data_IF_581173284832
#
_entry.id   IF_581173284832
#
_cell.length_a   1.000
_cell.length_b   1.000
_cell.length_c   1.000
_cell.angle_alpha   90.00
_cell.angle_beta   90.00
_cell.angle_gamma   90.00
#
_symmetry.space_group_name_H-M   'P 1'
#
loop_
_entity.id
_entity.type
_entity.pdbx_description
1 polymer ?
#
# COMPACT_ATOMS: atom_id res chain seq x y z
N UNK A 1 8.83 8.89 -20.80
CA UNK A 1 7.69 8.61 -20.65
C UNK A 1 7.15 8.60 -19.48
N UNK A 2 6.40 9.51 -18.75
CA UNK A 2 5.32 9.42 -17.98
C UNK A 2 4.56 8.16 -18.04
N UNK A 3 4.54 7.74 -16.51
CA UNK A 3 3.21 7.42 -16.39
C UNK A 3 1.81 7.55 -16.78
N UNK A 4 0.78 7.37 -17.51
CA UNK A 4 -0.35 7.93 -17.40
C UNK A 4 -0.83 8.23 -16.25
N UNK A 5 -0.80 7.84 -15.13
CA UNK A 5 -1.76 8.09 -13.48
C UNK A 5 -0.84 8.84 -13.44
N UNK A 6 0.29 8.97 -13.19
CA UNK A 6 1.06 9.90 -13.37
C UNK A 6 0.92 11.08 -13.49
N UNK A 7 0.98 11.27 -14.89
CA UNK A 7 0.57 12.64 -15.85
C UNK A 7 -1.05 12.69 -15.05
N UNK A 8 -1.86 11.94 -15.23
CA UNK A 8 -3.21 12.52 -15.07
C UNK A 8 -3.37 13.03 -13.69
N UNK A 9 -2.32 12.60 -12.79
CA UNK A 9 -2.40 13.58 -11.34
C UNK A 9 -1.95 14.73 -11.29
N UNK A 10 -0.94 14.68 -12.14
CA UNK A 10 -0.37 16.27 -12.32
C UNK A 10 -0.87 17.33 -13.17
N UNK A 11 -1.89 16.66 -14.44
CA UNK A 11 -2.75 17.74 -14.80
C UNK A 11 -3.91 17.72 -13.91
N UNK A 12 -4.28 17.35 -13.14
CA UNK A 12 -5.36 17.21 -11.96
C UNK A 12 -5.04 18.62 -10.85
N UNK A 13 -4.18 18.01 -10.47
CA UNK A 13 -3.19 19.12 -9.57
C UNK A 13 -2.91 20.52 -10.23
N UNK A 14 -1.90 20.33 -11.16
CA UNK A 14 -1.39 21.47 -11.56
C UNK A 14 -1.97 22.08 -13.25
N UNK A 15 -2.98 21.17 -13.66
CA UNK A 15 -3.15 21.89 -15.14
C UNK A 15 -2.74 21.06 -16.09
N UNK A 16 -3.51 20.95 -17.08
CA UNK A 16 -2.30 20.25 -18.74
C UNK A 16 -1.26 21.00 -18.85
N UNK A 17 -0.39 20.32 -19.64
CA UNK A 17 0.90 21.16 -19.93
C UNK A 17 1.43 21.01 -18.91
N UNK A 18 1.64 20.55 -17.84
CA UNK A 18 2.73 20.75 -16.39
C UNK A 18 4.16 19.80 -16.99
N UNK A 19 4.13 19.11 -17.40
CA UNK A 19 5.61 18.67 -18.40
C UNK A 19 6.47 19.70 -18.83
N UNK A 20 6.00 20.91 -19.93
CA UNK A 20 6.59 21.66 -20.47
C UNK A 20 6.81 22.48 -19.32
N UNK A 21 6.27 22.95 -17.77
CA UNK A 21 6.93 24.12 -16.94
C UNK A 21 7.43 23.11 -15.85
N UNK A 22 8.55 23.23 -15.58
CA UNK A 22 8.62 22.39 -14.35
C UNK A 22 8.73 23.14 -13.03
N UNK A 23 9.14 24.50 -13.26
CA UNK A 23 8.52 25.16 -11.86
C UNK A 23 7.09 24.72 -11.51
N UNK A 24 6.30 24.74 -12.11
CA UNK A 24 5.04 24.24 -11.47
C UNK A 24 5.21 23.39 -10.73
N UNK A 25 5.72 22.18 -10.82
CA UNK A 25 5.87 20.96 -10.37
C UNK A 25 6.78 21.08 -8.32
N UNK A 26 7.44 21.98 -8.60
CA UNK A 26 8.27 22.61 -7.70
C UNK A 26 7.20 22.93 -6.29
N UNK A 27 6.36 23.61 -7.09
CA UNK A 27 5.22 24.10 -5.87
C UNK A 27 3.89 23.07 -5.43
N UNK A 28 4.12 21.81 -5.62
CA UNK A 28 3.32 20.97 -5.27
C UNK A 28 3.91 20.25 -3.87
N UNK A 29 2.88 20.41 -2.82
CA UNK A 29 3.65 19.84 -2.03
C UNK A 29 2.45 18.81 -1.30
N UNK A 30 1.40 17.98 -1.97
CA UNK A 30 0.59 17.29 -2.31
C UNK A 30 0.11 16.42 -3.31
N UNK A 31 0.16 15.29 -3.55
CA UNK A 31 -0.39 14.27 -5.05
C UNK A 31 -1.08 13.21 -4.62
N UNK A 32 -2.07 13.11 -5.19
CA UNK A 32 -2.73 11.56 -5.01
C UNK A 32 -2.32 10.91 -6.39
N UNK A 33 -1.89 9.83 -6.61
CA UNK A 33 -1.80 9.10 -7.81
C UNK A 33 -3.16 7.62 -7.92
N UNK A 34 -3.42 7.98 -8.13
CA UNK A 34 -4.37 6.47 -8.38
C UNK A 34 -3.90 5.50 -9.87
N UNK A 35 -4.25 3.70 -9.51
CA UNK A 35 -4.09 3.51 -10.66
C UNK A 35 -3.02 3.05 -11.47
N UNK A 36 -1.68 3.51 -10.89
CA UNK A 36 -0.45 3.96 -11.39
C UNK A 36 0.08 2.42 -11.51
N UNK A 37 1.05 2.23 -12.74
CA UNK A 37 1.79 1.05 -12.98
C UNK A 37 3.49 1.26 -12.66
N UNK A 38 3.72 1.86 -13.28
CA UNK A 38 5.34 3.12 -12.63
C UNK A 38 4.71 4.38 -11.93
N UNK A 39 5.91 4.77 -11.25
CA UNK A 39 5.91 6.00 -10.87
C UNK A 39 7.08 7.16 -11.63
N UNK A 40 7.64 6.49 -12.57
CA UNK A 40 8.22 7.34 -13.79
C UNK A 40 7.51 8.87 -14.01
N UNK A 41 8.70 10.03 -13.44
CA UNK A 41 7.49 10.99 -13.66
C UNK A 41 7.75 11.77 -12.26
N UNK A 42 7.75 11.08 -11.43
CA UNK A 42 7.37 11.40 -9.66
C UNK A 42 8.45 12.28 -9.69
N UNK A 43 9.97 12.34 -9.91
CA UNK A 43 11.00 12.76 -9.18
C UNK A 43 11.06 14.40 -9.79
N UNK A 44 10.32 14.70 -10.66
CA UNK A 44 10.08 16.32 -10.95
C UNK A 44 9.61 16.96 -9.86
N UNK A 45 8.77 16.57 -9.00
CA UNK A 45 8.47 16.92 -7.56
C UNK A 45 9.18 17.07 -6.30
N UNK A 46 10.31 17.40 -6.52
CA UNK A 46 11.13 17.57 -5.21
C UNK A 46 11.12 17.95 -3.77
N UNK A 47 9.77 18.89 -4.11
CA UNK A 47 9.46 19.31 -2.96
C UNK A 47 8.09 19.26 -2.35
N UNK A 48 7.48 17.48 -2.93
CA UNK A 48 6.47 17.36 -2.55
C UNK A 48 6.20 16.79 -1.32
N UNK A 49 5.48 16.46 -0.41
CA UNK A 49 5.61 16.78 1.44
C UNK A 49 4.52 15.20 1.64
N UNK A 50 3.53 15.57 0.64
CA UNK A 50 2.88 14.11 0.90
C UNK A 50 2.35 13.50 -0.36
N UNK A 51 2.55 11.69 -0.34
CA UNK A 51 2.30 11.48 -1.44
C UNK A 51 1.13 10.33 -0.81
N UNK A 52 -0.12 10.19 -1.69
CA UNK A 52 -0.71 9.18 -1.90
C UNK A 52 -0.95 8.10 -3.18
N UNK A 53 -0.81 7.24 -2.27
CA UNK A 53 -0.79 6.09 -3.99
C UNK A 53 -1.97 4.85 -3.52
N UNK A 54 -3.05 5.17 -4.43
CA UNK A 54 -4.29 4.50 -4.34
C UNK A 54 -4.72 3.11 -5.16
N UNK A 55 -4.66 1.88 -5.21
CA UNK A 55 -5.37 1.06 -6.17
C UNK A 55 -4.01 0.83 -7.24
N UNK A 56 -2.32 1.18 -6.97
CA UNK A 56 -1.43 0.95 -7.62
C UNK A 56 -0.86 -0.66 -7.81
N UNK A 57 -0.33 -0.97 -8.84
CA UNK A 57 0.96 -1.74 -9.04
C UNK A 57 1.96 -1.59 -9.70
N UNK A 58 2.93 -1.34 -8.11
CA UNK A 58 4.40 -0.91 -8.71
C UNK A 58 5.23 -2.18 -8.29
N UNK A 59 6.50 -2.47 -9.42
CA UNK A 59 7.14 -3.32 -8.90
C UNK A 59 7.64 -3.13 -7.69
N UNK A 60 8.41 -1.47 -7.51
CA UNK A 60 8.85 -1.19 -6.22
C UNK A 60 8.53 0.44 -5.83
N UNK A 61 9.70 1.32 -5.00
CA UNK A 61 9.12 2.37 -5.06
C UNK A 61 10.53 3.49 -5.59
N UNK A 62 11.44 3.18 -6.59
CA UNK A 62 13.08 3.47 -6.50
C UNK A 62 12.61 4.60 -6.90
N UNK A 63 12.07 5.42 -7.73
CA UNK A 63 11.70 6.83 -7.91
C UNK A 63 11.65 7.83 -6.98
N UNK A 64 10.87 7.06 -5.70
CA UNK A 64 10.66 7.77 -4.51
C UNK A 64 12.23 8.48 -4.19
N UNK A 65 13.31 7.63 -4.11
CA UNK A 65 14.57 8.43 -3.46
C UNK A 65 15.10 9.88 -3.58
N UNK A 66 13.91 10.35 -4.44
CA UNK A 66 14.35 11.57 -5.15
C UNK A 66 13.67 13.01 -4.26
N UNK A 67 12.49 12.51 -3.68
CA UNK A 67 11.54 13.07 -3.13
C UNK A 67 11.81 13.19 -1.71
N UNK A 68 13.57 14.22 -1.46
CA UNK A 68 13.93 14.03 -0.13
C UNK A 68 12.99 15.29 1.03
N UNK A 69 12.05 15.49 0.82
CA UNK A 69 10.75 16.85 1.36
C UNK A 69 9.33 15.64 1.44
N UNK A 70 9.73 14.66 1.27
CA UNK A 70 8.85 13.51 1.47
C UNK A 70 8.54 13.15 3.11
N UNK A 71 7.70 13.73 3.85
CA UNK A 71 7.19 13.84 5.39
C UNK A 71 6.04 12.60 5.59
N UNK A 72 5.12 12.01 4.51
CA UNK A 72 4.04 11.09 4.56
C UNK A 72 3.52 10.36 3.44
N UNK A 73 3.97 9.25 3.44
CA UNK A 73 3.56 8.55 2.47
C UNK A 73 2.42 7.74 2.76
N UNK A 74 1.54 7.11 1.59
CA UNK A 74 -0.29 6.86 2.33
C UNK A 74 -0.01 5.83 0.71
N UNK A 75 -0.10 4.80 1.29
CA UNK A 75 -0.55 3.28 0.09
C UNK A 75 -1.28 2.68 0.19
N UNK A 76 -2.81 2.43 -0.50
CA UNK A 76 -3.26 1.79 -0.19
C UNK A 76 -4.19 0.61 -1.03
N UNK A 77 -4.68 -0.37 -1.23
CA UNK A 77 -5.09 -1.10 -1.83
C UNK A 77 -4.81 -1.19 -2.67
N UNK A 78 -2.93 -1.38 -2.76
CA UNK A 78 -2.04 -1.70 -3.82
C UNK A 78 -1.27 -2.90 -3.94
N UNK A 79 -0.28 -3.39 -5.03
CA UNK A 79 0.57 -4.42 -4.81
C UNK A 79 1.79 -3.59 -5.05
N UNK A 80 3.02 -3.54 -4.16
CA UNK A 80 4.48 -3.21 -4.21
C UNK A 80 5.07 -3.83 -4.41
N UNK A 81 6.46 -4.53 -4.60
CA UNK A 81 7.15 -5.50 -4.55
C UNK A 81 8.23 -4.94 -3.64
N UNK A 82 8.70 -3.83 -3.52
CA UNK A 82 9.53 -3.58 -2.29
C UNK A 82 9.53 -2.12 -2.05
N UNK A 83 10.10 -1.90 -0.63
CA UNK A 83 10.07 -0.37 -0.18
C UNK A 83 11.31 0.25 0.34
N UNK A 84 12.50 -0.51 -0.78
CA UNK A 84 13.95 0.01 -0.21
C UNK A 84 14.08 1.38 -0.25
N UNK A 85 13.77 2.27 -1.32
CA UNK A 85 14.00 3.36 -1.59
C UNK A 85 13.09 4.33 -0.45
N UNK A 86 12.00 3.53 0.87
CA UNK A 86 12.07 4.34 1.49
C UNK A 86 13.03 4.57 2.58
N UNK A 87 13.52 3.58 2.53
CA UNK A 87 15.07 3.77 3.99
C UNK A 87 15.54 5.08 3.56
N UNK A 88 15.87 5.43 2.54
CA UNK A 88 16.59 6.82 2.15
C UNK A 88 16.06 7.82 2.46
N UNK A 89 14.64 7.83 2.71
CA UNK A 89 14.07 9.52 2.89
C UNK A 89 13.66 9.76 4.46
N UNK A 90 13.42 10.73 4.61
CA UNK A 90 13.61 11.43 5.85
C UNK A 90 11.75 11.61 6.10
N UNK A 91 11.29 10.05 6.00
CA UNK A 91 9.59 10.40 6.21
C UNK A 91 8.87 9.93 7.46
N UNK A 92 8.24 10.59 8.07
CA UNK A 92 7.69 10.75 9.61
C UNK A 92 6.51 9.93 9.62
N UNK A 93 5.53 9.70 8.25
CA UNK A 93 4.71 8.72 8.65
C UNK A 93 4.71 7.72 7.23
N UNK A 94 4.40 6.61 7.69
CA UNK A 94 4.01 5.55 6.67
C UNK A 94 2.46 4.93 6.95
N UNK A 95 2.01 4.89 5.71
CA UNK A 95 0.88 4.43 5.73
C UNK A 95 0.61 3.71 5.25
N UNK A 96 0.75 1.99 4.89
CA UNK A 96 1.04 1.08 3.69
C UNK A 96 -0.31 -0.22 4.38
N UNK A 97 -1.35 0.17 4.04
CA UNK A 97 -3.02 -0.82 4.29
C UNK A 97 -3.22 -1.52 3.18
N UNK A 98 -3.53 -2.25 3.32
CA UNK A 98 -4.57 -3.11 2.26
C UNK A 98 -3.72 -3.52 0.99
N UNK A 99 -2.43 -4.01 0.88
CA UNK A 99 -1.37 -3.96 -0.02
C UNK A 99 -0.91 -5.61 0.31
N UNK A 100 -0.17 -5.92 -0.94
CA UNK A 100 0.95 -7.48 -1.17
C UNK A 100 2.27 -7.24 0.00
N UNK A 101 2.28 -6.26 0.88
CA UNK A 101 3.92 -5.87 1.08
C UNK A 101 4.15 -6.78 2.07
N UNK A 102 5.34 -7.84 1.84
CA UNK A 102 5.98 -8.57 2.75
C UNK A 102 6.88 -8.17 3.40
N UNK A 103 7.86 -7.29 3.25
CA UNK A 103 9.14 -6.90 4.28
C UNK A 103 9.19 -5.36 4.53
N UNK A 104 9.14 -5.14 5.44
CA UNK A 104 9.44 -3.89 6.23
C UNK A 104 10.68 -3.49 6.69
N UNK A 105 11.60 -4.16 6.73
CA UNK A 105 12.15 -3.98 7.32
C UNK A 105 13.55 -2.63 6.68
N UNK A 106 13.06 -2.18 5.37
CA UNK A 106 13.88 -0.88 4.96
C UNK A 106 13.58 0.05 6.03
N UNK A 107 12.19 -0.18 6.53
CA UNK A 107 11.95 1.32 7.70
C UNK A 107 12.14 1.60 8.77
N UNK A 108 13.35 0.24 8.82
CA UNK A 108 14.20 0.64 10.23
C UNK A 108 15.60 1.38 10.14
N UNK A 109 15.58 2.18 8.88
CA UNK A 109 16.89 2.84 8.16
C UNK A 109 16.11 4.15 8.48
N UNK A 110 15.05 4.42 8.46
CA UNK A 110 14.10 5.90 8.57
C UNK A 110 14.03 6.47 10.28
N UNK A 111 15.09 7.65 10.46
CA UNK A 111 15.58 7.64 12.05
C UNK A 111 14.45 8.56 12.67
N UNK A 112 13.62 9.25 12.17
CA UNK A 112 12.52 10.21 11.92
C UNK A 112 10.95 9.80 11.98
N UNK A 113 11.00 8.38 11.70
CA UNK A 113 9.40 7.38 11.67
C UNK A 113 8.85 7.41 12.93
N UNK A 114 7.77 8.25 12.82
CA UNK A 114 7.23 8.25 14.17
C UNK A 114 5.74 7.61 14.11
N UNK A 115 5.01 7.08 13.00
CA UNK A 115 3.87 6.95 12.70
C UNK A 115 4.09 5.06 11.66
N UNK A 116 3.77 4.12 11.57
CA UNK A 116 3.31 3.48 10.75
C UNK A 116 2.46 2.63 10.50
N UNK A 117 1.78 2.07 10.09
CA UNK A 117 0.33 1.77 9.61
C UNK A 117 0.21 1.12 8.47
N UNK A 118 0.07 -0.86 8.65
CA UNK A 118 0.42 -1.98 8.46
C UNK A 118 -1.07 -3.07 7.75
N UNK A 119 -2.20 -2.71 8.31
CA UNK A 119 -3.65 -3.17 8.60
C UNK A 119 -3.59 -3.74 6.80
N UNK A 120 -4.29 -5.17 6.77
CA UNK A 120 -4.21 -5.69 5.59
C UNK A 120 -3.09 -6.16 4.72
N UNK A 121 -2.02 -5.92 5.09
CA UNK A 121 -0.89 -6.76 4.13
C UNK A 121 -0.55 -7.79 5.07
N UNK A 122 0.14 -8.70 3.61
CA UNK A 122 0.85 -9.75 3.55
C UNK A 122 2.40 -10.24 4.08
N UNK A 123 2.35 -9.80 5.43
CA UNK A 123 3.81 -9.34 6.46
C UNK A 123 4.15 -10.88 6.95
N UNK A 124 5.54 -10.75 6.14
CA UNK A 124 6.83 -11.71 6.56
C UNK A 124 6.75 -12.27 8.35
N UNK A 125 6.91 -13.27 8.66
CA UNK A 125 7.57 -13.94 10.09
C UNK A 125 8.47 -12.61 10.70
N UNK A 126 9.71 -12.88 9.93
CA UNK A 126 10.83 -11.65 9.92
C UNK A 126 9.79 -10.03 10.28
N UNK A 127 8.79 -9.63 9.55
CA UNK A 127 8.18 -8.34 10.02
C UNK A 127 7.73 -8.45 11.41
N UNK A 128 7.09 -10.01 11.96
CA UNK A 128 6.42 -9.36 12.95
C UNK A 128 6.95 -9.93 14.24
N UNK A 129 8.22 -11.05 13.97
CA UNK A 129 9.18 -11.09 15.04
C UNK A 129 10.30 -10.36 15.25
N UNK A 130 10.71 -9.76 14.47
CA UNK A 130 12.19 -8.63 14.50
C UNK A 130 11.37 -7.41 14.27
N UNK A 131 11.44 -7.31 12.84
CA UNK A 131 11.09 -5.71 12.34
C UNK A 131 10.29 -4.89 13.37
N UNK A 132 8.77 -5.11 13.27
CA UNK A 132 7.61 -4.60 14.30
C UNK A 132 8.61 -4.14 15.82
N UNK A 133 8.73 -5.38 16.99
CA UNK A 133 9.75 -4.94 17.39
C UNK A 133 10.63 -3.69 17.89
N UNK A 134 11.18 -3.72 16.71
CA UNK A 134 12.24 -3.10 16.65
C UNK A 134 11.77 -1.53 16.60
N UNK A 135 11.21 -1.42 15.40
CA UNK A 135 10.14 -0.50 15.22
C UNK A 135 9.36 0.65 16.16
N UNK A 136 8.99 -0.05 16.88
CA UNK A 136 8.82 -0.12 18.17
C UNK A 136 9.64 0.58 19.53
N UNK A 137 10.63 0.61 19.60
CA UNK A 137 12.35 0.05 20.61
C UNK A 137 12.88 1.63 19.85
N UNK A 138 12.24 1.80 18.61
CA UNK A 138 12.47 3.05 18.20
C UNK A 138 12.06 4.69 18.16
N UNK A 139 10.37 4.10 19.33
CA UNK A 139 10.06 5.20 19.95
C UNK A 139 8.60 5.29 18.68
N UNK A 140 8.72 4.42 17.60
CA UNK A 140 7.67 4.60 16.45
C UNK A 140 6.42 3.94 16.78
N UNK A 141 4.94 4.33 16.67
CA UNK A 141 3.66 3.80 17.31
C UNK A 141 3.50 2.90 15.30
N UNK A 142 3.21 1.38 16.31
CA UNK A 142 3.11 0.83 14.67
C UNK A 142 1.89 0.07 15.28
N UNK A 143 0.95 0.18 14.39
CA UNK A 143 -0.15 -0.23 13.63
C UNK A 143 -0.63 -1.34 12.87
N UNK A 144 0.12 -2.68 13.04
CA UNK A 144 -0.33 -3.92 12.23
C UNK A 144 -1.21 -4.77 11.87
N UNK A 145 -1.64 -6.05 11.36
CA UNK A 145 -2.75 -7.11 11.55
C UNK A 145 -2.53 -7.88 13.02
N UNK A 146 -3.71 -7.89 13.43
CA UNK A 146 -4.28 -9.00 14.30
C UNK A 146 -3.98 -10.46 13.80
N UNK A 147 -4.06 -11.17 15.00
CA UNK A 147 -3.92 -13.10 14.69
C UNK A 147 -4.83 -12.93 13.49
N UNK A 148 -5.87 -12.94 13.56
CA UNK A 148 -6.70 -12.92 12.30
C UNK A 148 -6.61 -12.81 11.46
N UNK A 149 -5.90 -11.39 11.43
CA UNK A 149 -6.29 -10.91 10.07
C UNK A 149 -4.75 -11.12 9.26
N UNK A 150 -3.54 -12.19 9.74
CA UNK A 150 -2.32 -12.40 9.79
C UNK A 150 -3.07 -14.06 9.34
N UNK A 151 -3.78 -14.67 10.13
CA UNK A 151 -4.07 -16.25 9.98
C UNK A 151 -4.41 -16.25 8.22
N UNK A 152 -5.74 -15.72 8.84
CA UNK A 152 -6.08 -15.49 7.54
C UNK A 152 -6.12 -15.10 5.85
N UNK A 153 -4.78 -14.24 6.14
CA UNK A 153 -4.18 -13.50 5.07
C UNK A 153 -2.83 -14.58 4.82
N UNK A 154 -2.79 -15.53 5.69
CA UNK A 154 -1.99 -16.85 5.34
C UNK A 154 -2.34 -18.03 4.60
N UNK A 155 -3.77 -18.28 5.37
CA UNK A 155 -4.48 -18.96 4.83
C UNK A 155 -4.87 -19.24 3.03
N UNK A 156 -5.67 -17.80 2.83
CA UNK A 156 -5.39 -17.19 1.57
C UNK A 156 -4.23 -17.35 0.33
N UNK A 157 -3.51 -16.84 1.13
CA UNK A 157 -2.07 -17.12 0.27
C UNK A 157 -1.38 -18.18 -0.33
N UNK A 158 -2.17 -19.13 0.74
CA UNK A 158 -1.42 -21.01 0.68
C UNK A 158 -2.27 -21.62 -0.37
N UNK A 159 -3.76 -21.18 -0.69
CA UNK A 159 -4.45 -21.91 -1.39
C UNK A 159 -4.11 -20.88 -3.17
N UNK A 160 -3.39 -19.76 -3.25
CA UNK A 160 -2.47 -19.36 -3.96
C UNK A 160 -3.72 -18.22 -4.83
N UNK A 161 -4.54 -17.75 -3.56
CA UNK A 161 -5.26 -16.29 -3.86
C UNK A 161 -4.18 -15.05 -3.23
N UNK A 162 -4.27 -14.44 -4.43
CA UNK A 162 -3.80 -13.35 -3.96
C UNK A 162 -4.51 -12.16 -3.48
N UNK A 163 -5.81 -12.21 -2.25
CA UNK A 163 -6.29 -11.85 -1.44
C UNK A 163 -5.76 -11.52 -0.40
N UNK A 164 -6.12 -10.04 0.19
CA UNK A 164 -5.41 -10.08 2.15
C UNK A 164 -7.11 -10.00 2.80
N UNK A 165 -6.82 -9.91 3.87
CA UNK A 165 -7.88 -10.05 5.02
C UNK A 165 -7.52 -8.76 5.70
N UNK A 166 -8.47 -7.57 5.95
CA UNK A 166 -8.05 -6.85 6.95
C UNK A 166 -9.34 -6.70 7.77
N UNK A 167 -8.80 -5.59 8.87
CA UNK A 167 -10.46 -5.47 9.72
C UNK A 167 -10.19 -3.72 10.12
N UNK A 168 -11.66 -3.88 9.77
CA UNK A 168 -12.61 -2.94 10.01
C UNK A 168 -13.71 -2.58 11.23
N UNK A 169 -13.32 -1.44 11.89
CA UNK A 169 -13.82 -1.92 13.16
C UNK A 169 -14.46 -3.18 13.66
N UNK A 170 -15.37 -3.69 14.16
CA UNK A 170 -15.85 -5.36 14.45
C UNK A 170 -15.57 -6.87 13.40
N UNK A 171 -15.03 -5.86 12.32
CA UNK A 171 -15.78 -6.78 11.14
C UNK A 171 -14.11 -7.18 10.45
N UNK A 172 -13.92 -8.65 9.58
CA UNK A 172 -13.03 -8.65 9.07
C UNK A 172 -13.61 -8.31 7.26
N UNK A 173 -12.44 -8.14 6.59
CA UNK A 173 -12.91 -7.48 5.53
C UNK A 173 -11.66 -8.54 3.99
N UNK A 174 -11.96 -8.37 2.92
CA UNK A 174 -11.41 -8.85 1.80
C UNK A 174 -10.94 -7.80 0.47
N UNK A 175 -9.58 -7.50 0.31
CA UNK A 175 -9.75 -6.55 -0.71
C UNK A 175 -8.54 -7.55 -1.10
N UNK A 176 -8.54 -7.52 -2.29
CA UNK A 176 -7.91 -7.40 -3.66
C UNK A 176 -7.15 -6.05 -4.14
N UNK A 177 -5.82 -6.51 -3.52
CA UNK A 177 -4.71 -5.77 -3.55
C UNK A 177 -4.41 -4.81 -5.30
N UNK A 178 -3.81 -3.62 -5.74
CA UNK A 178 -3.35 -4.18 -6.73
C UNK A 178 -4.38 -4.14 -7.84
N UNK A 179 -3.92 -3.78 -9.52
CA UNK A 179 -4.67 -3.96 -10.60
C UNK A 179 -4.65 -5.59 -11.25
N UNK A 180 -3.79 -6.24 -10.65
CA UNK A 180 -3.69 -7.76 -11.70
C UNK A 180 -5.33 -8.25 -11.65
N UNK A 181 -6.29 -7.82 -10.69
CA UNK A 181 -7.40 -9.09 -10.37
C UNK A 181 -8.63 -7.80 -10.06
N UNK A 182 -8.39 -6.67 -10.69
CA UNK A 182 -9.55 -5.94 -10.74
C UNK A 182 -8.93 -4.33 -11.09
N UNK A 183 -9.45 -3.59 -11.81
CA UNK A 183 -9.60 -1.93 -12.10
C UNK A 183 -9.59 -1.31 -11.42
N UNK A 184 -10.35 -1.31 -10.17
CA UNK A 184 -10.74 -0.67 -8.67
C UNK A 184 -10.57 -1.65 -7.27
N UNK A 185 -9.43 -1.91 -7.14
CA UNK A 185 -8.90 -2.57 -6.00
C UNK A 185 -9.58 -2.07 -4.61
N UNK A 186 -9.83 -0.96 -4.73
CA UNK A 186 -9.94 0.43 -3.08
C UNK A 186 -11.79 0.20 -3.03
N UNK A 187 -12.67 -0.70 -3.87
CA UNK A 187 -14.20 -0.70 -3.87
C UNK A 187 -14.19 -2.39 -3.35
N UNK A 188 -15.58 -2.79 -3.23
CA UNK A 188 -16.15 -4.21 -2.84
C UNK A 188 -15.01 -5.02 -2.24
N UNK A 189 -15.36 -4.45 -0.79
CA UNK A 189 -14.05 -5.35 -0.18
C UNK A 189 -15.33 -6.26 0.94
N UNK A 190 -15.96 -7.43 0.27
CA UNK A 190 -16.59 -8.15 1.32
C UNK A 190 -16.44 -8.48 2.73
N UNK A 191 -17.47 -8.26 3.34
CA UNK A 191 -17.23 -8.86 4.63
C UNK A 191 -17.31 -10.09 5.20
N UNK A 192 -16.65 -10.89 5.72
CA UNK A 192 -16.32 -12.09 5.99
C UNK A 192 -16.29 -12.38 7.57
N UNK A 193 -17.23 -13.82 8.17
CA UNK A 193 -17.05 -14.22 9.62
C UNK A 193 -15.33 -15.28 9.59
N UNK A 194 -15.00 -14.90 10.07
CA UNK A 194 -13.63 -15.65 10.17
C UNK A 194 -13.69 -17.55 9.98
N UNK A 195 -14.61 -17.75 10.88
CA UNK A 195 -15.20 -18.93 10.93
C UNK A 195 -15.23 -19.43 9.39
N UNK A 196 -16.70 -18.58 8.64
CA UNK A 196 -17.11 -18.76 7.18
C UNK A 196 -16.08 -19.24 6.15
N UNK A 197 -14.89 -17.81 6.50
CA UNK A 197 -13.78 -18.19 5.30
C UNK A 197 -12.79 -19.11 5.47
N UNK A 198 -12.47 -20.16 7.11
CA UNK A 198 -11.67 -20.53 6.75
C UNK A 198 -11.96 -21.85 6.71
N UNK A 199 -14.33 -22.66 6.42
CA UNK A 199 -14.73 -23.42 6.06
C UNK A 199 -14.60 -23.07 4.29
N UNK A 200 -14.91 -22.11 3.75
CA UNK A 200 -14.80 -21.85 2.80
C UNK A 200 -13.14 -22.37 2.05
N UNK A 201 -12.08 -21.89 2.59
CA UNK A 201 -11.01 -22.42 2.41
C UNK A 201 -10.48 -23.71 2.27
N UNK A 202 -11.18 -24.37 3.25
CA UNK A 202 -10.85 -25.90 3.48
C UNK A 202 -11.81 -27.02 1.99
N UNK A 203 -12.62 -26.27 1.89
CA UNK A 203 -13.99 -27.17 0.83
C UNK A 203 -13.53 -26.23 -0.34
N UNK A 204 -13.37 -25.55 -1.00
CA UNK A 204 -13.62 -24.97 -1.88
C UNK A 204 -12.72 -23.28 -2.38
N UNK A 205 -11.64 -22.75 -1.86
CA UNK A 205 -11.01 -21.92 -2.26
C UNK A 205 -11.61 -20.87 -3.57
N UNK A 206 -11.54 -21.32 -4.39
CA UNK A 206 -12.57 -21.08 -5.71
C UNK A 206 -13.33 -19.99 -5.35
N UNK A 207 -14.10 -20.05 -4.30
CA UNK A 207 -15.52 -19.61 -4.06
C UNK A 207 -15.31 -17.68 -3.49
N UNK A 208 -14.20 -17.72 -2.80
CA UNK A 208 -13.67 -16.37 -2.12
C UNK A 208 -13.71 -15.50 -3.48
N UNK A 209 -13.10 -16.11 -4.97
CA UNK A 209 -13.57 -14.98 -5.74
C UNK A 209 -14.61 -14.18 -6.07
N UNK A 210 -15.77 -15.22 -5.59
CA UNK A 210 -17.55 -14.91 -6.14
C UNK A 210 -17.76 -13.53 -4.93
N UNK A 211 -16.89 -13.81 -3.47
CA UNK A 211 -17.97 -12.89 -2.54
C UNK A 211 -17.38 -11.55 -3.19
N UNK A 212 -16.55 -11.31 -3.76
CA UNK A 212 -16.36 -9.60 -4.36
C UNK A 212 -17.22 -9.38 -5.66
N UNK A 213 -18.14 -10.68 -6.32
CA UNK A 213 -19.37 -9.72 -7.19
C UNK A 213 -20.47 -9.76 -6.22
N UNK A 214 -20.75 -10.16 -5.11
CA UNK A 214 -22.12 -9.65 -4.45
C UNK A 214 -22.13 -8.27 -3.62
N UNK A 215 -20.30 -7.76 -3.65
CA UNK A 215 -21.03 -6.62 -2.86
C UNK A 215 -20.97 -4.98 -3.35
N UNK A 216 -22.15 -5.26 -4.20
CA UNK A 216 -22.48 -4.28 -5.19
C UNK A 216 -24.15 -3.56 -4.47
#
# INVERSE_FOLDING_TARGET
MWDPAVREAFEVKAGHGVESEPGRLLGLDVLTINHARSLHGISACRNLMILVLAGCELANLDELSQLTSLGLLSVSDSVIGGIEAIGELDVHTVHIERSGLADISPLLRCSGLIEVRLSGTALSDDAFDRVIPDLKGMGCDVVFPDDVERELTSLLRQTGLSVNCYKRGNAYRLCRPGLSLTDRPEVNHPEVSPVELRATLMSDPGKVATLFERSL
#
